data_IF_980692856682
#
_entry.id   IF_980692856682
#
_cell.length_a   1.000
_cell.length_b   1.000
_cell.length_c   1.000
_cell.angle_alpha   90.00
_cell.angle_beta   90.00
_cell.angle_gamma   90.00
#
_symmetry.space_group_name_H-M   'P 1'
#
loop_
_entity.id
_entity.type
_entity.pdbx_description
1 polymer ?
#
# COMPACT_ATOMS: atom_id res chain seq x y z
N UNK A 1 -20.85 -14.24 5.56
CA UNK A 1 -20.56 -14.52 4.21
C UNK A 1 -19.62 -13.81 3.73
N UNK A 2 -19.14 -14.06 2.71
CA UNK A 2 -18.34 -13.29 1.86
C UNK A 2 -18.44 -12.07 1.92
N UNK A 3 -17.56 -11.03 2.28
CA UNK A 3 -18.08 -9.76 2.17
C UNK A 3 -18.30 -9.20 0.27
N UNK A 4 -19.07 -8.44 0.14
CA UNK A 4 -19.50 -8.04 -1.33
C UNK A 4 -17.79 -7.31 -1.36
N UNK A 5 -17.24 -8.12 -2.79
CA UNK A 5 -16.01 -7.33 -3.06
C UNK A 5 -15.88 -5.97 -3.75
N UNK A 6 -16.97 -5.46 -3.90
CA UNK A 6 -17.15 -4.63 -4.45
C UNK A 6 -16.89 -3.04 -3.09
N UNK A 7 -16.97 -3.91 -1.98
CA UNK A 7 -16.71 -2.43 -0.93
C UNK A 7 -15.79 -2.99 -0.08
N UNK A 8 -14.76 -1.87 -0.40
CA UNK A 8 -13.51 -2.19 0.67
C UNK A 8 -14.05 -2.24 2.04
N UNK A 9 -13.58 -2.79 3.07
CA UNK A 9 -13.53 -2.66 4.71
C UNK A 9 -13.15 -2.14 5.14
N UNK A 10 -11.81 -1.50 4.56
CA UNK A 10 -10.51 -0.58 4.79
C UNK A 10 -9.78 -0.06 3.61
N UNK A 11 -9.31 1.22 3.66
CA UNK A 11 -8.85 1.86 3.06
C UNK A 11 -7.81 2.59 3.41
N UNK A 12 -6.31 2.76 3.01
CA UNK A 12 -5.11 3.44 3.60
C UNK A 12 -4.51 4.10 1.98
N UNK A 13 -4.64 5.38 1.81
CA UNK A 13 -3.92 6.43 0.60
C UNK A 13 -2.67 6.86 1.34
N UNK A 14 -1.93 7.01 0.81
CA UNK A 14 -0.65 7.34 0.63
C UNK A 14 -0.23 8.55 -1.03
N UNK A 15 0.67 9.31 -0.59
CA UNK A 15 0.87 10.64 -2.13
C UNK A 15 2.38 10.80 -1.48
N UNK A 16 3.28 11.34 -2.66
CA UNK A 16 4.07 11.96 -2.48
C UNK A 16 4.40 12.63 -3.55
N UNK A 17 5.27 13.53 -3.99
CA UNK A 17 5.86 14.39 -4.92
C UNK A 17 6.97 14.16 -5.15
N UNK A 18 7.89 13.69 -6.56
CA UNK A 18 8.83 13.24 -6.84
C UNK A 18 9.88 14.51 -6.88
N UNK A 19 11.43 14.65 -7.33
CA UNK A 19 11.85 16.00 -7.67
C UNK A 19 11.21 16.33 -9.00
N UNK A 20 10.56 15.76 -9.76
CA UNK A 20 10.14 16.82 -11.08
C UNK A 20 8.75 17.21 -10.82
N UNK A 21 8.70 17.53 -9.65
CA UNK A 21 7.39 18.19 -8.98
C UNK A 21 6.06 16.94 -9.48
N UNK A 22 6.18 15.65 -9.81
CA UNK A 22 5.15 15.04 -10.24
C UNK A 22 4.39 14.09 -9.11
N UNK A 23 2.88 14.23 -8.94
CA UNK A 23 2.31 13.70 -8.25
C UNK A 23 2.05 12.12 -8.29
N UNK A 24 2.05 11.68 -6.77
CA UNK A 24 1.97 9.85 -6.98
C UNK A 24 1.07 10.06 -5.94
N UNK A 25 0.32 8.65 -6.10
CA UNK A 25 -0.82 8.14 -5.15
C UNK A 25 -0.84 6.81 -5.20
N UNK A 26 -1.33 6.45 -4.28
CA UNK A 26 -1.24 4.90 -3.36
C UNK A 26 -2.09 4.54 -3.12
N UNK A 27 -3.76 3.97 -3.24
CA UNK A 27 -4.41 3.32 -2.42
C UNK A 27 -4.53 1.93 -1.96
N UNK A 28 -4.68 1.87 -0.95
CA UNK A 28 -4.72 0.08 -0.54
C UNK A 28 -6.10 -0.29 0.04
N UNK A 29 -6.65 -1.40 -0.50
CA UNK A 29 -8.00 -1.44 -0.13
C UNK A 29 -8.14 -2.81 0.11
N UNK A 30 -8.87 -3.31 0.96
CA UNK A 30 -9.41 -4.35 1.33
C UNK A 30 -10.48 -4.92 1.12
N UNK A 31 -10.70 -6.36 0.64
CA UNK A 31 -11.84 -6.69 0.48
C UNK A 31 -12.83 -7.67 2.00
N UNK A 32 -11.22 -7.98 2.86
CA UNK A 32 -12.10 -8.99 3.87
C UNK A 32 -11.07 -9.83 3.84
N UNK A 33 -10.52 -10.03 2.48
CA UNK A 33 -9.40 -11.24 2.94
C UNK A 33 -8.01 -10.66 2.19
N UNK A 34 -7.81 -9.63 1.47
CA UNK A 34 -6.71 -9.08 0.65
C UNK A 34 -6.42 -7.95 0.48
N UNK A 35 -5.58 -7.39 0.46
CA UNK A 35 -5.15 -5.67 0.33
C UNK A 35 -4.58 -5.87 -0.81
N UNK A 36 -4.93 -5.34 -1.78
CA UNK A 36 -4.48 -4.73 -2.70
C UNK A 36 -4.23 -3.50 -3.15
N UNK A 37 -3.25 -3.13 -4.36
CA UNK A 37 -2.91 -1.72 -4.55
C UNK A 37 -3.44 -1.03 -5.66
N UNK A 38 -3.80 0.38 -5.90
CA UNK A 38 -4.27 1.01 -7.17
C UNK A 38 -3.17 2.34 -6.69
N UNK A 39 -2.82 2.57 -8.47
CA UNK A 39 -1.94 3.59 -8.13
C UNK A 39 -2.00 4.99 -9.23
N UNK A 40 -2.07 6.03 -9.12
CA UNK A 40 -2.50 7.16 -10.25
C UNK A 40 -0.68 7.84 -9.88
N UNK A 41 -0.19 8.15 -10.88
CA UNK A 41 1.14 8.74 -11.43
C UNK A 41 0.93 9.59 -12.59
N UNK A 42 1.15 11.43 -12.20
CA UNK A 42 1.15 12.51 -13.17
C UNK A 42 1.66 11.74 -14.62
N UNK A 43 0.80 12.13 -15.38
CA UNK A 43 1.67 12.07 -16.51
C UNK A 43 1.48 10.55 -17.27
N UNK A 44 0.36 9.33 -16.45
CA UNK A 44 0.13 8.20 -16.60
C UNK A 44 -1.62 8.24 -17.11
N UNK A 45 -1.85 7.36 -17.39
CA UNK A 45 -3.18 6.94 -18.11
C UNK A 45 -4.50 7.12 -16.87
N UNK A 46 -4.08 7.26 -15.99
CA UNK A 46 -5.15 7.11 -14.97
C UNK A 46 -5.32 6.19 -13.54
N UNK A 47 -5.87 5.38 -13.45
CA UNK A 47 -5.74 4.53 -12.29
C UNK A 47 -5.11 3.10 -12.51
N UNK A 48 -3.88 2.96 -12.45
CA UNK A 48 -4.09 1.08 -12.80
C UNK A 48 -3.62 0.44 -11.39
N UNK A 49 -3.22 -0.67 -11.58
CA UNK A 49 -2.99 -2.06 -10.84
C UNK A 49 -1.70 -1.75 -10.20
N UNK A 50 -1.51 -1.95 -9.01
CA UNK A 50 0.33 -1.64 -8.37
C UNK A 50 0.16 -3.35 -8.45
N UNK A 51 1.42 -3.38 -7.83
CA UNK A 51 2.00 -4.53 -7.89
C UNK A 51 1.93 -5.48 -6.14
N UNK A 52 1.38 -4.43 -5.02
CA UNK A 52 0.89 -5.35 -4.31
C UNK A 52 -0.37 -6.14 -4.09
N UNK A 53 -0.05 -7.13 -3.19
CA UNK A 53 -1.29 -7.91 -3.03
C UNK A 53 -1.02 -9.10 -1.53
N UNK A 54 -1.28 -8.84 -0.47
CA UNK A 54 -1.29 -9.37 0.62
C UNK A 54 -2.59 -9.50 1.27
N UNK A 55 -2.76 -10.91 1.91
CA UNK A 55 -3.42 -10.61 3.10
C UNK A 55 -3.83 -9.83 3.74
N UNK A 56 -5.19 -9.65 4.23
CA UNK A 56 -5.76 -8.97 5.38
C UNK A 56 -6.78 -8.46 5.36
N UNK A 57 -7.69 -7.59 6.43
CA UNK A 57 -8.91 -7.13 6.53
C UNK A 57 -8.84 -5.62 7.02
N UNK A 58 -7.62 -4.96 7.31
CA UNK A 58 -7.45 -3.80 7.64
C UNK A 58 -6.37 -3.78 7.57
N UNK A 59 -5.78 -2.42 6.96
CA UNK A 59 -4.87 -1.79 6.45
C UNK A 59 -4.50 -0.19 6.93
N UNK A 60 -2.92 -0.27 7.06
CA UNK A 60 -2.57 1.34 6.98
C UNK A 60 -1.71 1.56 6.27
N UNK A 61 -1.41 3.10 6.04
CA UNK A 61 0.53 2.74 5.14
C UNK A 61 0.86 4.14 5.89
N UNK A 62 2.05 4.26 5.49
CA UNK A 62 3.44 5.68 5.36
C UNK A 62 4.20 5.59 4.24
N UNK A 63 4.13 6.75 3.91
CA UNK A 63 5.40 6.96 2.92
C UNK A 63 6.13 8.04 3.35
N UNK A 64 7.63 7.86 3.27
CA UNK A 64 9.10 9.01 3.23
C UNK A 64 9.76 9.03 2.10
N UNK A 65 10.49 9.78 1.81
CA UNK A 65 11.32 10.20 0.74
C UNK A 65 12.38 10.46 1.54
N UNK A 66 13.71 10.23 0.94
CA UNK A 66 15.01 10.80 1.14
C UNK A 66 15.19 11.03 -0.44
N UNK A 67 16.81 11.75 -0.31
CA UNK A 67 17.70 11.47 -1.86
C UNK A 67 17.52 10.25 -2.55
N UNK A 68 17.78 9.24 -1.55
CA UNK A 68 17.72 7.89 -2.75
C UNK A 68 16.26 7.53 -3.25
N UNK A 69 15.13 8.21 -2.88
CA UNK A 69 13.82 7.98 -3.12
C UNK A 69 12.47 7.41 -2.15
N UNK A 70 11.72 6.88 -2.25
CA UNK A 70 10.44 6.75 -1.91
C UNK A 70 10.55 5.39 -0.90
N UNK A 71 10.42 5.63 0.09
CA UNK A 71 9.94 4.24 0.77
C UNK A 71 8.43 4.53 1.58
N UNK A 72 8.08 2.97 1.26
CA UNK A 72 6.75 2.60 1.76
C UNK A 72 6.29 1.79 2.62
N UNK A 73 5.70 2.08 3.46
CA UNK A 73 5.24 1.20 4.14
C UNK A 73 3.88 0.56 4.35
N UNK A 74 3.63 -0.70 4.62
CA UNK A 74 1.85 -0.78 4.02
C UNK A 74 1.81 -2.04 5.81
N UNK A 75 0.77 -1.94 6.30
CA UNK A 75 0.95 -2.84 7.34
C UNK A 75 -0.76 -3.45 7.76
N UNK A 76 -0.60 -4.76 7.12
CA UNK A 76 -1.96 -4.93 7.17
C UNK A 76 -2.44 -5.91 7.91
N UNK A 77 -3.52 -6.33 8.66
CA UNK A 77 -4.11 -6.12 10.22
C UNK A 77 -4.86 -7.86 9.63
N UNK A 78 -4.65 -9.29 9.81
CA UNK A 78 -5.24 -10.17 9.91
C UNK A 78 -5.37 -11.14 10.79
N UNK A 79 -6.47 -12.17 11.62
CA UNK A 79 -6.47 -12.71 12.89
C UNK A 79 -5.45 -12.44 14.04
N UNK A 80 -5.75 -11.03 14.48
CA UNK A 80 -4.94 -10.50 15.74
C UNK A 80 -3.55 -10.13 15.59
N UNK A 81 -3.02 -10.37 14.35
CA UNK A 81 -1.86 -10.03 14.01
C UNK A 81 -1.63 -8.57 12.63
N UNK A 82 -0.69 -7.82 13.03
CA UNK A 82 -0.42 -7.16 12.11
C UNK A 82 0.94 -7.41 11.28
N UNK A 83 1.00 -7.16 9.63
CA UNK A 83 2.24 -7.78 8.90
C UNK A 83 2.95 -6.65 8.81
N UNK A 84 3.73 -6.05 8.29
CA UNK A 84 4.49 -4.79 7.67
C UNK A 84 5.44 -5.22 6.56
N UNK A 85 4.79 -4.27 5.86
CA UNK A 85 5.14 -4.77 3.95
C UNK A 85 5.99 -3.43 3.54
N UNK A 86 7.18 -3.78 3.41
CA UNK A 86 8.23 -2.50 2.48
C UNK A 86 8.57 -2.96 1.29
N UNK A 87 8.68 -1.29 0.60
CA UNK A 87 9.14 -0.84 -0.53
C UNK A 87 10.41 0.15 -0.37
N UNK A 88 11.06 -0.18 -0.97
CA UNK A 88 12.36 0.47 -0.77
C UNK A 88 12.69 1.27 -1.98
N UNK A 89 13.97 2.16 -2.06
CA UNK A 89 13.99 2.65 -3.94
C UNK A 89 14.59 1.28 -4.31
N UNK A 90 14.59 0.99 -6.01
CA UNK A 90 15.02 -0.25 -6.01
C UNK A 90 14.84 -1.61 -5.32
N UNK A 91 13.90 -1.77 -4.72
CA UNK A 91 13.44 -3.10 -4.25
C UNK A 91 11.95 -3.89 -4.49
N UNK A 92 11.79 -4.74 -4.90
CA UNK A 92 10.69 -5.15 -4.62
C UNK A 92 9.73 -5.38 -3.22
N UNK A 93 8.51 -5.73 -2.76
CA UNK A 93 7.70 -5.35 -1.79
C UNK A 93 8.44 -6.84 -0.80
N UNK A 94 8.73 -6.43 0.05
CA UNK A 94 9.26 -7.65 1.46
C UNK A 94 9.10 -7.46 2.92
N UNK A 95 8.67 -8.11 3.52
CA UNK A 95 8.63 -8.66 4.70
C UNK A 95 8.95 -7.58 5.78
N UNK A 96 8.52 -6.56 6.36
CA UNK A 96 9.42 -5.87 7.90
C UNK A 96 9.99 -6.47 8.98
N UNK A 97 10.49 -5.65 9.52
CA UNK A 97 10.67 -6.27 10.87
C UNK A 97 9.84 -6.27 12.48
N UNK A 98 8.73 -5.35 11.93
CA UNK A 98 7.86 -5.10 12.83
C UNK A 98 6.64 -6.35 13.28
N UNK A 99 6.85 -6.73 14.38
CA UNK A 99 5.44 -7.59 14.87
C UNK A 99 4.72 -6.78 15.78
N UNK A 100 3.75 -7.84 16.12
CA UNK A 100 2.10 -7.19 16.91
C UNK A 100 2.73 -7.56 18.27
N UNK A 101 4.05 -8.27 18.94
CA UNK A 101 4.16 -8.44 20.42
C UNK A 101 5.66 -8.82 20.02
#
# INVERSE_FOLDING_TARGET
>A
MADNPNYPLSTATISWIDSSSNLHIRVYSCDGYNVIERCSDTGGSGWTAGSFSQPGNQVSATVWQTSAGVYIRVYCTENDATTEWCADPGSGWYKGSYTTN
#
